data_IF_872063713747
#
_entry.id   IF_872063713747
#
_cell.length_a   1.000
_cell.length_b   1.000
_cell.length_c   1.000
_cell.angle_alpha   90.00
_cell.angle_beta   90.00
_cell.angle_gamma   90.00
#
_symmetry.space_group_name_H-M   'P 1'
#
loop_
_entity.id
_entity.type
_entity.pdbx_description
1 polymer ?
#
# COMPACT_ATOMS: atom_id res chain seq x y z
N UNK A 1 12.39 -14.84 -17.12
CA UNK A 1 11.59 -15.50 -16.21
C UNK A 1 10.05 -15.77 -15.97
N UNK A 2 9.84 -16.84 -15.25
CA UNK A 2 8.52 -17.12 -15.08
C UNK A 2 8.21 -17.15 -13.85
N UNK A 3 7.41 -15.76 -13.67
CA UNK A 3 6.57 -15.48 -12.64
C UNK A 3 5.42 -16.02 -12.23
N UNK A 4 5.30 -16.61 -10.92
CA UNK A 4 3.97 -16.69 -10.58
C UNK A 4 3.60 -16.12 -9.83
N UNK A 5 2.68 -14.82 -9.91
CA UNK A 5 1.96 -13.88 -8.89
C UNK A 5 0.33 -14.80 -7.53
N UNK A 6 0.57 -14.29 -6.94
CA UNK A 6 0.05 -14.45 -5.73
C UNK A 6 -0.85 -13.38 -5.11
N UNK A 7 -2.14 -13.46 -5.18
CA UNK A 7 -2.97 -12.46 -5.00
C UNK A 7 -4.71 -12.26 -4.54
N UNK A 8 -4.95 -12.18 -3.47
CA UNK A 8 -6.28 -12.17 -2.97
C UNK A 8 -6.63 -10.75 -3.22
N UNK A 9 -7.58 -10.05 -4.75
CA UNK A 9 -8.11 -9.05 -5.07
C UNK A 9 -8.69 -8.63 -3.65
N UNK A 10 -9.19 -7.62 -3.33
CA UNK A 10 -10.09 -6.84 -2.84
C UNK A 10 -11.22 -6.68 -3.46
N UNK A 11 -12.12 -6.40 -2.90
CA UNK A 11 -13.97 -6.14 -3.01
C UNK A 11 -13.60 -5.04 -4.37
N UNK A 12 -14.30 -5.22 -5.42
CA UNK A 12 -14.44 -4.82 -7.14
C UNK A 12 -15.24 -3.12 -6.34
N UNK A 13 -16.46 -3.57 -5.56
CA UNK A 13 -16.99 -2.07 -4.77
C UNK A 13 -16.22 -1.08 -4.49
N UNK A 14 -15.34 -1.37 -4.02
CA UNK A 14 -13.98 0.01 -3.83
C UNK A 14 -12.69 0.01 -4.83
N UNK A 15 -12.17 0.99 -5.01
CA UNK A 15 -11.02 1.57 -5.39
C UNK A 15 -10.12 0.71 -4.47
N UNK A 16 -8.53 0.16 -4.82
CA UNK A 16 -8.08 -0.21 -4.00
C UNK A 16 -6.24 -0.20 -4.99
N UNK A 17 -5.81 0.40 -4.07
CA UNK A 17 -4.60 1.14 -4.61
C UNK A 17 -3.66 -0.16 -4.64
N UNK A 18 -3.80 -1.29 -3.78
CA UNK A 18 -2.96 -2.27 -3.89
C UNK A 18 -3.52 -3.28 -4.75
N UNK A 19 -4.55 -3.67 -5.39
CA UNK A 19 -5.31 -4.05 -7.00
C UNK A 19 -4.47 -3.27 -8.38
N UNK A 20 -4.64 -2.24 -8.12
CA UNK A 20 -3.92 -1.36 -9.09
C UNK A 20 -2.40 -1.59 -8.97
N UNK A 21 -2.02 -1.54 -7.95
CA UNK A 21 -0.19 -1.78 -8.19
C UNK A 21 -0.61 -3.25 -8.46
N UNK A 22 -0.86 -4.47 -8.10
CA UNK A 22 -0.45 -5.21 -9.03
C UNK A 22 -0.74 -5.92 -10.21
N UNK A 23 -1.47 -5.07 -10.60
CA UNK A 23 -2.46 -5.27 -12.14
C UNK A 23 -1.03 -4.84 -12.98
N UNK A 24 -0.47 -2.96 -12.24
CA UNK A 24 0.31 -2.57 -13.45
C UNK A 24 1.82 -3.32 -12.89
N UNK A 25 2.06 -4.21 -11.59
CA UNK A 25 3.53 -5.46 -11.60
C UNK A 25 3.46 -5.81 -12.96
N UNK A 26 2.48 -6.59 -13.41
CA UNK A 26 2.13 -7.74 -13.55
C UNK A 26 2.26 -7.46 -15.07
N UNK A 27 1.39 -6.76 -15.44
CA UNK A 27 1.09 -5.64 -17.02
C UNK A 27 2.76 -5.03 -17.06
N UNK A 28 3.56 -4.70 -16.06
CA UNK A 28 4.93 -4.44 -16.48
C UNK A 28 6.41 -5.16 -16.82
N UNK A 29 5.66 -6.27 -16.29
CA UNK A 29 6.92 -7.55 -16.39
C UNK A 29 6.47 -8.23 -17.80
N UNK A 30 5.20 -8.71 -17.73
CA UNK A 30 4.45 -8.96 -19.24
C UNK A 30 5.04 -8.69 -20.24
N UNK A 31 5.57 -6.85 -20.47
CA UNK A 31 5.77 -5.86 -21.13
C UNK A 31 7.51 -5.87 -21.78
N UNK A 32 8.25 -6.25 -20.23
CA UNK A 32 9.16 -6.86 -20.27
C UNK A 32 9.75 -8.23 -20.68
N UNK A 33 8.84 -8.79 -21.07
CA UNK A 33 9.09 -10.46 -22.02
C UNK A 33 9.73 -11.32 -20.69
N UNK A 34 8.65 -11.13 -19.45
CA UNK A 34 8.40 -12.25 -18.83
C UNK A 34 7.54 -12.85 -18.94
N UNK A 35 7.41 -14.32 -18.64
CA UNK A 35 5.98 -14.92 -18.10
C UNK A 35 5.56 -14.86 -17.01
N UNK A 36 4.22 -14.49 -17.03
CA UNK A 36 3.69 -14.24 -15.68
C UNK A 36 2.35 -14.47 -15.57
N UNK A 37 2.10 -15.43 -14.72
CA UNK A 37 0.86 -16.28 -14.38
C UNK A 37 0.08 -15.81 -13.21
N UNK A 38 -0.88 -15.60 -12.95
CA UNK A 38 -1.40 -15.15 -11.86
C UNK A 38 -2.74 -16.60 -10.89
N UNK A 39 -2.05 -16.40 -9.54
CA UNK A 39 -3.12 -17.31 -8.71
C UNK A 39 -3.98 -16.12 -7.74
N UNK A 40 -5.01 -16.13 -8.42
CA UNK A 40 -5.67 -15.09 -7.57
C UNK A 40 -6.95 -15.68 -7.12
N UNK A 41 -7.58 -14.93 -6.34
CA UNK A 41 -9.29 -15.07 -5.27
C UNK A 41 -9.31 -14.09 -5.38
N UNK A 42 -11.03 -13.97 -5.78
CA UNK A 42 -11.71 -12.44 -5.18
C UNK A 42 -12.32 -12.32 -3.77
N UNK A 43 -12.63 -11.43 -2.84
CA UNK A 43 -13.03 -11.14 -1.81
C UNK A 43 -14.25 -11.17 -2.35
N UNK A 44 -14.82 -10.66 -3.37
CA UNK A 44 -16.54 -10.58 -4.18
C UNK A 44 -17.13 -12.37 -3.96
N UNK A 45 -16.00 -12.73 -4.18
CA UNK A 45 -16.28 -14.38 -4.23
C UNK A 45 -17.28 -15.08 -2.55
N UNK A 46 -16.86 -14.26 -1.67
CA UNK A 46 -17.50 -14.56 0.20
C UNK A 46 -19.06 -14.48 -0.50
N UNK A 47 -19.55 -13.31 -1.29
CA UNK A 47 -20.56 -12.50 -1.13
C UNK A 47 -21.58 -13.89 -1.69
N UNK A 48 -21.31 -14.54 -3.22
CA UNK A 48 -21.56 -16.04 -3.44
C UNK A 48 -21.60 -16.85 -3.01
N UNK A 49 -21.27 -17.24 -1.71
CA UNK A 49 -20.61 -18.60 -1.26
C UNK A 49 -22.48 -19.13 -0.07
N UNK A 50 -22.65 -19.70 0.18
CA UNK A 50 -23.65 -20.36 0.73
C UNK A 50 -23.32 -19.55 2.72
N UNK A 51 -24.58 -19.77 3.78
CA UNK A 51 -24.17 -18.98 4.77
C UNK A 51 -23.07 -19.99 5.59
N UNK A 52 -23.29 -21.30 5.44
CA UNK A 52 -21.97 -22.24 6.19
C UNK A 52 -20.38 -21.61 5.25
N UNK A 53 -20.58 -21.36 4.04
CA UNK A 53 -19.09 -21.20 3.64
C UNK A 53 -18.84 -19.52 3.82
N UNK A 54 -19.83 -18.79 4.14
CA UNK A 54 -19.34 -17.82 5.15
C UNK A 54 -18.83 -17.66 5.54
N UNK A 55 -19.19 -18.39 7.08
CA UNK A 55 -18.86 -18.84 8.61
C UNK A 55 -17.38 -19.63 8.55
N UNK A 56 -17.47 -20.51 7.29
CA UNK A 56 -16.13 -21.11 7.14
C UNK A 56 -14.86 -20.17 6.74
N UNK A 57 -15.38 -18.87 6.32
CA UNK A 57 -14.27 -17.85 5.97
C UNK A 57 -13.23 -17.59 6.97
N UNK A 58 -13.27 -17.86 8.00
CA UNK A 58 -12.65 -16.92 9.02
C UNK A 58 -11.97 -17.89 9.77
N UNK A 59 -12.34 -19.27 9.69
CA UNK A 59 -11.47 -20.33 10.18
C UNK A 59 -10.53 -20.60 9.38
N UNK A 60 -10.46 -20.23 7.79
CA UNK A 60 -9.32 -20.47 6.97
C UNK A 60 -8.42 -19.37 6.63
N UNK A 61 -8.38 -18.67 7.30
CA UNK A 61 -7.93 -17.32 7.52
C UNK A 61 -6.49 -18.05 8.14
N UNK A 62 -6.16 -18.42 8.90
CA UNK A 62 -5.09 -19.00 9.80
C UNK A 62 -4.49 -19.67 8.51
N UNK A 63 -5.16 -21.22 8.14
CA UNK A 63 -4.39 -21.83 7.75
C UNK A 63 -5.78 -22.50 6.16
N UNK A 64 -5.77 -22.40 5.05
CA UNK A 64 -6.20 -23.01 4.27
C UNK A 64 -6.12 -23.74 3.29
N UNK A 65 -6.19 -25.56 3.64
CA UNK A 65 -5.21 -26.53 3.35
C UNK A 65 -5.73 -26.65 1.78
N UNK A 66 -7.19 -26.25 0.69
CA UNK A 66 -7.40 -26.23 -0.02
C UNK A 66 -6.44 -25.59 -1.21
N UNK A 67 -6.02 -24.33 -0.82
CA UNK A 67 -5.48 -23.61 -1.56
C UNK A 67 -4.10 -23.97 -1.77
N UNK A 68 -3.18 -24.56 -0.23
CA UNK A 68 -2.29 -25.34 -0.17
C UNK A 68 -2.06 -26.27 -1.62
N UNK A 69 -3.21 -27.23 -1.43
CA UNK A 69 -2.50 -28.45 -2.65
C UNK A 69 -2.94 -27.69 -3.82
N UNK A 70 -3.88 -26.66 -4.03
CA UNK A 70 -4.07 -26.43 -5.40
C UNK A 70 -2.92 -25.34 -6.03
N UNK A 71 -2.30 -24.85 -5.16
CA UNK A 71 -1.14 -23.91 -5.69
C UNK A 71 0.13 -25.27 -5.71
N UNK A 72 0.54 -25.83 -4.95
CA UNK A 72 1.26 -26.87 -5.11
C UNK A 72 1.12 -28.14 -6.56
N UNK A 73 0.12 -27.80 -6.61
CA UNK A 73 -0.83 -28.94 -7.48
C UNK A 73 0.19 -27.75 -9.17
N UNK A 74 -0.07 -26.87 -8.97
CA UNK A 74 0.07 -25.55 -10.19
C UNK A 74 1.24 -25.12 -9.75
N UNK A 75 2.17 -25.26 -8.97
CA UNK A 75 4.41 -25.28 -8.88
C UNK A 75 4.56 -27.02 -9.49
N UNK A 76 3.80 -27.62 -9.61
CA UNK A 76 4.84 -28.83 -10.11
C UNK A 76 4.38 -29.06 -11.41
N UNK A 77 3.23 -28.04 -12.16
CA UNK A 77 3.19 -28.11 -13.65
C UNK A 77 3.72 -27.04 -14.07
N UNK A 78 3.58 -26.06 -13.79
CA UNK A 78 4.16 -24.53 -14.21
C UNK A 78 5.58 -24.45 -13.51
N UNK A 79 6.19 -24.61 -12.94
CA UNK A 79 7.26 -24.58 -12.42
C UNK A 79 8.16 -23.18 -12.54
N UNK A 80 7.76 -22.14 -12.35
CA UNK A 80 8.13 -21.02 -11.97
C UNK A 80 9.62 -20.74 -11.74
N UNK A 81 9.94 -19.83 -11.79
CA UNK A 81 11.01 -19.30 -11.36
C UNK A 81 11.36 -18.46 -10.09
N UNK A 82 10.19 -17.71 -9.79
CA UNK A 82 9.96 -17.64 -8.31
C UNK A 82 8.00 -17.02 -8.11
N UNK A 83 7.77 -17.20 -6.58
CA UNK A 83 6.58 -16.72 -6.94
C UNK A 83 6.47 -15.68 -5.80
N UNK A 84 5.41 -14.53 -6.36
CA UNK A 84 5.13 -13.15 -5.35
C UNK A 84 4.21 -13.00 -5.15
N UNK A 85 4.13 -12.55 -3.76
CA UNK A 85 3.08 -12.95 -2.54
C UNK A 85 2.93 -11.41 -2.73
N UNK A 86 1.42 -10.79 -2.78
CA UNK A 86 1.32 -9.78 -2.53
C UNK A 86 0.18 -9.62 -1.12
N UNK A 87 -0.94 -10.22 -1.41
CA UNK A 87 -1.82 -10.79 -0.41
C UNK A 87 -2.62 -12.29 -0.22
N UNK A 88 -2.71 -12.53 0.86
CA UNK A 88 -3.34 -14.07 1.18
C UNK A 88 -4.56 -13.59 1.82
N UNK A 89 -5.07 -12.69 2.30
CA UNK A 89 -6.50 -12.27 2.84
C UNK A 89 -7.69 -12.08 2.07
N UNK A 90 -8.72 -12.54 2.54
CA UNK A 90 -8.97 -13.89 3.09
C UNK A 90 -9.45 -15.06 2.87
N UNK A 91 -8.86 -15.40 1.41
CA UNK A 91 -9.17 -16.54 1.16
C UNK A 91 -8.13 -17.31 0.60
N UNK A 92 -6.98 -17.18 0.73
CA UNK A 92 -5.63 -17.71 0.20
C UNK A 92 -5.02 -18.50 1.50
N UNK A 93 -4.79 -17.68 2.20
CA UNK A 93 -4.17 -17.80 3.61
C UNK A 93 -2.28 -17.35 3.70
N UNK A 94 -1.61 -18.04 4.55
CA UNK A 94 -0.02 -18.23 4.74
C UNK A 94 0.58 -19.98 3.91
N UNK A 95 -0.69 -20.73 3.90
CA UNK A 95 -0.41 -21.95 3.43
C UNK A 95 0.26 -21.82 2.14
N UNK A 96 -0.16 -20.33 1.74
CA UNK A 96 0.83 -20.67 -0.03
C UNK A 96 2.42 -20.72 0.06
N UNK A 97 2.78 -20.04 1.39
CA UNK A 97 4.41 -20.04 1.35
C UNK A 97 4.81 -21.55 1.41
N UNK A 98 3.91 -22.66 2.61
CA UNK A 98 4.29 -23.99 2.93
C UNK A 98 4.19 -24.27 1.57
N UNK A 99 3.24 -24.39 0.27
CA UNK A 99 3.61 -24.86 -1.42
C UNK A 99 4.81 -24.07 -1.76
N UNK A 100 4.57 -23.29 -1.14
CA UNK A 100 6.39 -22.50 -2.12
C UNK A 100 7.68 -23.27 -1.57
N UNK A 101 7.30 -23.45 -0.24
CA UNK A 101 8.62 -24.17 0.33
C UNK A 101 8.87 -25.54 0.24
N UNK A 102 7.64 -26.48 0.39
CA UNK A 102 7.24 -27.71 -0.32
C UNK A 102 8.16 -28.25 -2.15
N UNK A 103 7.83 -26.82 -2.51
CA UNK A 103 8.11 -27.38 -4.02
C UNK A 103 9.42 -26.91 -4.15
N UNK A 104 10.31 -26.03 -3.04
CA UNK A 104 11.64 -25.63 -3.52
C UNK A 104 11.57 -24.44 -4.54
N UNK A 105 10.71 -23.86 -4.83
CA UNK A 105 10.26 -22.37 -5.40
C UNK A 105 10.47 -21.09 -4.39
N UNK A 106 11.70 -20.17 -4.83
CA UNK A 106 11.73 -18.85 -4.38
C UNK A 106 10.22 -18.30 -3.79
N UNK A 107 9.74 -17.53 -2.74
CA UNK A 107 8.86 -16.41 -2.46
C UNK A 107 9.21 -15.51 -2.30
N UNK A 108 8.63 -14.39 -3.08
CA UNK A 108 8.99 -12.91 -2.46
C UNK A 108 7.70 -12.61 -1.98
N UNK A 109 7.80 -11.59 -1.22
CA UNK A 109 6.56 -11.02 -0.91
C UNK A 109 6.45 -9.29 -1.41
N UNK A 110 5.71 -8.86 -1.53
CA UNK A 110 4.86 -7.14 -1.61
C UNK A 110 4.02 -6.68 -0.54
N UNK A 111 5.08 -5.94 0.68
CA UNK A 111 3.76 -5.98 1.90
C UNK A 111 3.29 -4.53 1.63
N UNK A 112 1.69 -4.63 1.35
CA UNK A 112 1.00 -3.45 1.11
C UNK A 112 0.66 -2.06 2.16
N UNK A 113 0.68 -3.28 3.01
CA UNK A 113 0.26 -2.61 4.68
C UNK A 113 1.02 -3.12 6.00
N UNK A 114 0.27 -3.07 7.13
CA UNK A 114 1.01 -3.57 8.30
C UNK A 114 0.13 -4.95 8.75
N UNK A 115 -0.50 -5.55 7.79
CA UNK A 115 -1.12 -7.02 8.14
C UNK A 115 -0.04 -8.47 8.88
N UNK A 116 1.52 -7.74 8.89
CA UNK A 116 2.32 -8.35 9.55
C UNK A 116 2.47 -8.67 10.66
N UNK A 117 2.00 -7.56 11.53
CA UNK A 117 2.45 -7.30 12.33
C UNK A 117 0.87 -6.94 13.43
N UNK A 118 -0.05 -6.20 12.67
CA UNK A 118 -0.96 -5.44 12.70
C UNK A 118 -2.10 -6.02 12.27
N UNK A 119 -3.38 -6.64 13.33
CA UNK A 119 -4.26 -7.20 12.93
C UNK A 119 -4.87 -6.56 11.40
N UNK A 120 -5.87 -5.48 11.70
CA UNK A 120 -6.23 -4.83 10.64
C UNK A 120 -5.77 -4.22 9.71
N UNK A 121 -3.86 -4.28 9.82
CA UNK A 121 -3.33 -3.53 8.99
C UNK A 121 -2.86 -2.34 8.91
N UNK A 122 -3.65 -1.56 9.58
CA UNK A 122 -3.61 -0.28 9.99
C UNK A 122 -2.59 0.64 10.66
N UNK A 123 -2.17 -0.34 11.87
CA UNK A 123 -1.72 0.83 12.94
C UNK A 123 -2.14 1.82 13.70
N UNK A 124 -3.27 1.86 13.86
CA UNK A 124 -3.99 2.59 14.09
C UNK A 124 -5.28 2.30 14.91
N UNK A 125 -5.80 3.06 16.34
CA UNK A 125 -6.15 2.86 17.04
C UNK A 125 -7.18 4.45 17.78
N UNK A 126 -8.25 4.47 17.56
CA UNK A 126 -9.18 5.75 18.09
C UNK A 126 -8.64 6.69 17.52
N UNK A 127 -8.64 7.21 15.92
CA UNK A 127 -8.46 8.16 15.34
C UNK A 127 -6.44 8.38 14.98
N UNK A 128 -6.48 7.76 16.07
CA UNK A 128 -4.77 8.24 16.31
C UNK A 128 -3.37 6.61 15.90
N UNK A 129 -2.24 6.72 16.03
CA UNK A 129 -1.15 5.66 15.59
C UNK A 129 -1.17 4.68 16.48
N UNK A 130 -0.85 3.56 16.36
CA UNK A 130 -0.95 2.22 17.57
C UNK A 130 0.02 1.75 17.15
N UNK A 131 1.04 1.16 18.25
CA UNK A 131 2.15 0.41 17.77
C UNK A 131 1.96 -0.85 19.07
N UNK A 132 1.44 -1.35 19.50
CA UNK A 132 0.87 -2.22 20.83
C UNK A 132 1.57 -3.32 20.54
N UNK A 133 1.10 -4.10 19.29
CA UNK A 133 1.34 -5.29 18.52
C UNK A 133 2.28 -5.10 18.12
N UNK A 134 3.20 -3.98 17.76
CA UNK A 134 4.75 -4.34 17.09
C UNK A 134 5.86 -4.83 18.11
N UNK A 135 6.66 -6.08 17.75
CA UNK A 135 7.09 -7.15 18.99
C UNK A 135 6.44 -7.65 19.42
N UNK A 136 5.67 -7.36 19.80
CA UNK A 136 4.42 -8.33 20.91
C UNK A 136 3.43 -9.30 20.07
N UNK A 137 2.83 -10.07 20.91
CA UNK A 137 1.78 -11.36 20.45
C UNK A 137 0.61 -10.14 19.98
N UNK A 138 0.02 -10.50 18.78
CA UNK A 138 -1.52 -9.47 18.69
C UNK A 138 -2.65 -9.51 19.70
N UNK A 139 -2.29 -9.42 20.84
CA UNK A 139 -3.40 -9.75 22.00
C UNK A 139 -4.01 -8.54 21.97
N UNK A 140 -3.26 -7.40 22.24
CA UNK A 140 -3.82 -6.15 22.31
C UNK A 140 -4.84 -5.37 21.08
N UNK A 141 -4.75 -6.01 20.34
CA UNK A 141 -5.96 -5.70 18.64
C UNK A 141 -6.76 -6.83 19.34
N UNK A 142 -6.57 -8.26 19.47
CA UNK A 142 -8.35 -9.21 20.01
C UNK A 142 -8.90 -8.09 21.47
N UNK A 143 -7.86 -7.71 22.39
CA UNK A 143 -8.93 -6.85 23.30
C UNK A 143 -9.73 -5.85 22.69
N UNK A 144 -9.11 -4.89 21.73
CA UNK A 144 -9.65 -3.85 21.58
C UNK A 144 -10.68 -4.16 20.46
N UNK A 145 -10.86 -5.50 20.10
CA UNK A 145 -11.51 -5.11 18.88
C UNK A 145 -11.28 -4.82 17.61
N UNK A 146 -9.79 -4.18 17.41
CA UNK A 146 -9.55 -3.89 16.16
C UNK A 146 -9.99 -3.82 14.92
N UNK A 147 -9.95 -5.03 14.57
CA UNK A 147 -10.45 -5.52 13.38
C UNK A 147 -12.23 -5.14 12.94
N UNK A 148 -12.81 -4.62 12.05
CA UNK A 148 -14.12 -4.57 11.89
C UNK A 148 -15.08 -4.13 13.97
N UNK A 149 -14.33 -3.63 14.70
CA UNK A 149 -15.01 -2.68 15.90
C UNK A 149 -15.32 -4.41 16.68
N UNK A 150 -14.50 -5.29 16.76
CA UNK A 150 -15.36 -6.65 17.13
C UNK A 150 -14.07 -7.63 17.52
N UNK A 151 -13.90 -7.70 18.68
CA UNK A 151 -13.20 -8.72 19.28
C UNK A 151 -13.22 -10.29 18.34
N UNK A 152 -14.49 -10.92 18.81
CA UNK A 152 -14.13 -12.43 17.62
C UNK A 152 -14.08 -12.50 16.45
N UNK A 153 -13.85 -10.89 15.44
CA UNK A 153 -13.62 -10.62 13.97
C UNK A 153 -12.17 -10.37 13.93
N UNK A 154 -11.79 -10.31 15.08
CA UNK A 154 -10.10 -10.21 15.17
C UNK A 154 -9.27 -11.11 15.84
N UNK A 155 -9.74 -12.66 16.02
CA UNK A 155 -9.38 -13.66 16.72
C UNK A 155 -8.75 -14.18 15.65
N UNK A 156 -9.28 -14.59 14.52
CA UNK A 156 -8.86 -15.62 13.30
C UNK A 156 -7.80 -14.54 12.87
N UNK A 157 -7.63 -13.23 12.50
CA UNK A 157 -6.07 -12.58 12.21
C UNK A 157 -5.18 -12.62 13.28
N UNK A 158 -5.45 -12.52 14.64
CA UNK A 158 -4.41 -12.35 15.61
C UNK A 158 -3.48 -14.10 15.45
N UNK A 159 -5.09 -15.17 15.40
CA UNK A 159 -4.37 -16.67 15.34
C UNK A 159 -3.40 -16.44 14.12
N UNK A 160 -3.52 -16.21 12.94
CA UNK A 160 -3.03 -16.37 11.50
C UNK A 160 -1.70 -15.79 12.21
N UNK A 161 -1.59 -14.69 12.45
CA UNK A 161 -0.35 -13.93 12.82
C UNK A 161 0.54 -14.43 13.43
N UNK A 162 0.18 -15.11 14.87
CA UNK A 162 0.76 -16.21 15.64
C UNK A 162 1.44 -16.81 15.33
N UNK A 163 0.57 -17.89 14.64
CA UNK A 163 1.00 -19.52 14.06
C UNK A 163 1.82 -19.24 13.16
N UNK A 164 1.59 -18.47 11.94
CA UNK A 164 2.28 -18.25 11.02
C UNK A 164 3.38 -17.66 10.99
N UNK A 165 3.92 -16.82 11.85
CA UNK A 165 4.78 -15.82 12.24
C UNK A 165 6.51 -16.36 11.39
N UNK A 166 6.61 -17.79 11.82
CA UNK A 166 7.89 -18.33 11.52
C UNK A 166 7.89 -18.42 10.11
N UNK A 167 6.61 -18.59 9.43
CA UNK A 167 6.38 -19.10 8.03
C UNK A 167 6.76 -18.38 7.38
N UNK A 168 6.56 -16.67 8.01
CA UNK A 168 6.44 -15.36 7.29
C UNK A 168 8.12 -15.16 6.91
N UNK A 169 9.00 -14.99 8.13
CA UNK A 169 9.96 -14.94 8.57
C UNK A 169 10.81 -15.44 7.76
N UNK A 170 10.80 -16.84 7.75
CA UNK A 170 11.65 -17.73 7.11
C UNK A 170 11.24 -18.33 5.97
N UNK A 171 10.26 -18.06 5.65
CA UNK A 171 9.56 -18.97 4.30
C UNK A 171 9.40 -18.14 3.08
N UNK A 172 10.11 -16.43 3.73
CA UNK A 172 9.97 -15.40 2.15
C UNK A 172 11.87 -15.71 2.07
N UNK A 173 12.16 -15.26 0.93
CA UNK A 173 12.81 -14.87 0.48
C UNK A 173 13.49 -13.27 0.42
N UNK A 174 13.30 -12.98 0.04
CA UNK A 174 12.73 -11.15 0.05
C UNK A 174 11.65 -10.95 -0.05
N UNK A 175 11.51 -9.96 0.80
CA UNK A 175 10.20 -8.78 1.37
C UNK A 175 10.73 -7.01 0.43
N UNK A 176 9.47 -7.02 -0.01
CA UNK A 176 9.57 -5.49 -0.97
C UNK A 176 8.76 -4.82 0.50
N UNK A 177 9.49 -3.91 1.13
CA UNK A 177 9.00 -2.44 1.71
C UNK A 177 8.66 -1.69 1.10
N UNK A 178 7.33 -1.33 0.89
CA UNK A 178 6.51 0.03 -0.29
C UNK A 178 7.34 1.19 0.81
N UNK A 179 7.95 1.21 1.62
CA UNK A 179 8.17 2.59 2.19
C UNK A 179 9.80 2.41 3.20
N UNK A 180 10.63 3.08 3.44
CA UNK A 180 11.25 2.91 4.71
C UNK A 180 10.90 2.84 5.66
N UNK A 181 10.04 3.89 6.12
CA UNK A 181 8.86 3.87 7.11
C UNK A 181 8.48 2.75 7.63
N UNK A 182 7.87 1.57 6.76
CA UNK A 182 7.29 0.30 6.66
C UNK A 182 8.73 -0.48 7.31
N UNK A 183 9.69 -0.50 6.42
CA UNK A 183 11.09 -1.28 6.85
C UNK A 183 11.13 -1.11 8.56
N UNK A 184 11.24 0.04 8.76
CA UNK A 184 11.60 0.42 10.03
C UNK A 184 10.98 -0.43 11.04
N UNK A 185 9.48 -0.14 11.05
CA UNK A 185 8.10 -0.50 11.85
C UNK A 185 8.37 -2.11 11.49
N UNK A 186 8.61 -3.16 10.63
CA UNK A 186 8.67 -4.20 10.46
C UNK A 186 10.08 -5.20 11.28
N UNK A 187 11.42 -4.27 10.99
CA UNK A 187 12.48 -4.59 11.41
C UNK A 187 12.41 -4.62 12.88
N UNK A 188 11.56 -3.24 13.27
CA UNK A 188 11.07 -3.41 15.10
C UNK A 188 10.49 -4.75 15.77
N UNK A 189 9.71 -4.96 14.40
CA UNK A 189 8.50 -6.16 14.90
C UNK A 189 9.66 -7.72 15.00
N UNK A 190 10.87 -7.66 14.54
CA UNK A 190 11.61 -8.65 14.71
C UNK A 190 11.69 -9.46 13.30
N UNK A 191 11.45 -8.67 12.37
CA UNK A 191 11.40 -9.23 10.68
C UNK A 191 12.89 -9.33 10.36
N UNK A 192 13.55 -10.56 9.80
CA UNK A 192 14.72 -10.30 9.30
C UNK A 192 15.13 -9.12 8.34
N UNK A 193 16.24 -8.30 8.81
CA UNK A 193 16.18 -7.12 8.28
C UNK A 193 17.37 -7.41 6.78
N UNK A 194 17.96 -8.09 6.98
CA UNK A 194 18.73 -8.61 6.00
C UNK A 194 17.56 -8.96 4.63
N UNK A 195 16.89 -9.58 4.97
CA UNK A 195 15.38 -9.86 3.87
C UNK A 195 14.03 -9.00 3.39
N UNK A 196 14.36 -7.41 4.00
CA UNK A 196 13.64 -6.66 3.95
C UNK A 196 14.24 -4.83 2.56
N UNK A 197 14.08 -5.27 1.43
CA UNK A 197 14.22 -4.11 1.17
C UNK A 197 13.14 -3.38 0.58
N UNK A 198 14.09 -1.66 0.79
CA UNK A 198 12.75 -0.66 0.53
C UNK A 198 12.91 -0.70 -1.37
N UNK A 199 11.63 -1.06 -1.71
CA UNK A 199 11.26 -1.18 -3.04
C UNK A 199 9.62 -0.43 -3.58
N UNK A 200 9.33 0.96 -3.33
CA UNK A 200 8.76 1.71 -3.66
C UNK A 200 7.72 1.53 -4.65
N UNK A 201 6.49 1.60 -4.92
CA UNK A 201 5.46 1.53 -5.63
C UNK A 201 6.10 2.69 -7.02
N UNK A 202 5.54 1.91 -7.75
CA UNK A 202 6.21 3.07 -9.60
C UNK A 202 4.35 3.44 -9.54
N UNK A 203 4.15 4.19 -10.52
CA UNK A 203 3.15 5.52 -10.95
C UNK A 203 3.73 5.06 -12.61
N UNK A 204 2.48 4.71 -13.79
CA UNK A 204 2.80 5.36 -14.99
C UNK A 204 3.06 6.67 -15.26
N UNK A 205 3.59 7.18 -16.52
CA UNK A 205 3.73 8.29 -16.82
C UNK A 205 2.06 9.01 -17.16
N UNK A 206 1.63 9.73 -16.60
CA UNK A 206 0.37 10.38 -16.77
C UNK A 206 -0.22 11.18 -18.06
N UNK A 207 -0.67 10.81 -18.89
CA UNK A 207 -1.34 11.26 -19.82
C UNK A 207 -1.53 12.81 -19.97
N UNK A 208 -1.80 13.47 -18.87
CA UNK A 208 -1.59 15.39 -18.99
C UNK A 208 -0.72 15.34 -18.02
N UNK A 209 -0.19 16.57 -17.82
CA UNK A 209 0.93 17.01 -17.05
C UNK A 209 0.20 18.62 -16.74
N UNK A 210 0.82 18.99 -15.74
CA UNK A 210 0.47 20.57 -14.95
C UNK A 210 0.97 21.53 -16.22
N UNK A 211 0.13 22.50 -16.63
CA UNK A 211 0.41 23.05 -16.88
C UNK A 211 -0.47 24.81 -16.38
N UNK A 212 1.00 25.25 -15.88
CA UNK A 212 0.37 26.80 -15.29
C UNK A 212 0.86 26.82 -13.66
N UNK A 213 -0.22 27.94 -13.67
CA UNK A 213 -0.80 27.90 -11.84
C UNK A 213 -1.35 27.30 -10.83
N UNK A 214 -2.30 26.13 -12.05
CA UNK A 214 -3.00 25.65 -11.34
C UNK A 214 -4.55 26.44 -10.84
N UNK A 215 -5.39 25.61 -10.95
CA UNK A 215 -6.60 26.26 -10.52
C UNK A 215 -7.80 25.71 -9.56
N UNK A 216 -7.41 25.29 -8.30
CA UNK A 216 -7.83 24.14 -7.32
C UNK A 216 -6.89 23.31 -6.64
N UNK A 217 -7.16 23.55 -5.28
CA UNK A 217 -6.85 22.18 -4.40
C UNK A 217 -6.99 21.11 -4.38
N UNK A 218 -6.74 19.76 -4.35
CA UNK A 218 -7.43 18.84 -4.14
C UNK A 218 -6.77 17.73 -3.20
N UNK A 219 -8.11 17.43 -3.08
CA UNK A 219 -8.33 15.88 -1.91
C UNK A 219 -8.32 15.43 -3.40
N UNK A 220 -7.51 13.19 -3.36
CA UNK A 220 -8.26 12.71 -4.05
C UNK A 220 -7.88 11.06 -3.23
N UNK A 221 -9.00 10.55 -2.98
CA UNK A 221 -8.49 9.35 -1.97
C UNK A 221 -9.96 8.80 -1.68
N UNK A 222 -9.94 8.07 -0.77
CA UNK A 222 -10.81 7.44 -0.03
C UNK A 222 -11.74 8.11 1.15
N UNK A 223 -13.11 8.89 1.32
CA UNK A 223 -13.68 9.53 1.99
C UNK A 223 -13.60 8.47 3.60
N UNK A 224 -12.33 8.13 4.36
CA UNK A 224 -12.28 7.34 5.69
C UNK A 224 -11.55 8.45 6.52
N UNK A 225 -12.27 8.36 7.95
CA UNK A 225 -11.24 8.74 9.02
C UNK A 225 -9.69 8.74 8.78
N UNK A 226 -9.51 7.54 8.35
CA UNK A 226 -7.89 7.60 8.14
C UNK A 226 -7.11 7.88 7.47
N UNK A 227 -8.11 8.94 6.35
CA UNK A 227 -7.01 9.28 5.02
C UNK A 227 -7.16 11.54 5.41
N UNK A 228 -7.74 11.43 6.28
CA UNK A 228 -7.75 12.29 7.18
C UNK A 228 -9.27 13.68 6.23
N UNK A 229 -9.82 13.18 5.60
CA UNK A 229 -10.57 14.52 5.16
C UNK A 229 -11.17 14.79 6.25
N UNK A 230 -12.24 14.44 7.44
CA UNK A 230 -12.25 15.47 8.66
C UNK A 230 -11.41 16.59 8.85
N UNK A 231 -9.38 15.98 9.31
CA UNK A 231 -8.58 17.04 9.38
C UNK A 231 -8.48 18.25 8.10
N UNK A 232 -8.74 18.26 7.27
CA UNK A 232 -8.67 19.06 5.71
C UNK A 232 -9.96 20.12 5.92
N UNK A 233 -11.61 19.11 6.52
CA UNK A 233 -12.23 19.56 6.04
C UNK A 233 -12.34 20.97 7.16
N UNK A 234 -11.60 20.89 8.68
CA UNK A 234 -11.21 21.70 9.83
C UNK A 234 -10.56 22.90 9.31
N UNK A 235 -9.17 22.79 8.82
CA UNK A 235 -8.18 23.20 7.76
C UNK A 235 -8.49 24.28 6.93
N UNK A 236 -9.66 23.87 6.02
CA UNK A 236 -11.04 24.41 5.06
C UNK A 236 -11.59 25.28 5.83
N UNK A 237 -12.33 25.09 6.47
CA UNK A 237 -12.69 26.00 7.44
C UNK A 237 -11.72 27.35 8.18
N UNK A 238 -10.82 26.92 8.80
CA UNK A 238 -10.13 28.07 9.08
C UNK A 238 -9.95 29.13 7.90
N UNK A 239 -9.02 28.16 6.63
CA UNK A 239 -8.79 29.02 5.72
C UNK A 239 -10.04 30.20 5.35
N UNK A 240 -10.86 29.31 5.13
CA UNK A 240 -12.60 30.16 4.73
C UNK A 240 -12.57 31.46 5.77
N UNK A 241 -12.49 31.27 6.43
CA UNK A 241 -12.53 32.44 7.83
C UNK A 241 -11.49 33.61 7.48
N UNK A 242 -10.45 33.21 7.01
CA UNK A 242 -9.38 34.28 6.74
C UNK A 242 -9.56 34.51 5.60
N UNK A 243 -10.20 34.48 4.58
CA UNK A 243 -10.76 34.82 3.34
C UNK A 243 -10.24 34.19 2.03
N UNK A 244 -9.75 33.28 2.59
CA UNK A 244 -9.69 31.88 1.02
C UNK A 244 -8.47 32.16 0.75
N UNK A 245 -7.68 31.31 -0.16
CA UNK A 245 -6.95 30.94 -0.79
C UNK A 245 -6.72 31.18 -2.50
N UNK A 246 -7.97 32.22 -2.76
CA UNK A 246 -7.90 32.37 -4.43
C UNK A 246 -8.32 31.29 -5.38
N UNK A 247 -8.43 29.87 -4.44
CA UNK A 247 -8.84 29.24 -5.54
C UNK A 247 -9.97 28.00 -4.57
N UNK A 248 -10.85 27.20 -5.03
CA UNK A 248 -11.41 26.46 -5.26
C UNK A 248 -11.07 24.97 -4.35
N UNK A 249 -11.78 24.33 -3.38
CA UNK A 249 -11.10 23.13 -2.79
C UNK A 249 -11.96 22.15 -3.72
N UNK A 250 -11.28 20.80 -4.11
CA UNK A 250 -11.80 19.81 -4.66
C UNK A 250 -11.67 18.93 -4.00
N UNK A 251 -12.65 18.36 -3.76
CA UNK A 251 -12.83 16.55 -2.90
C UNK A 251 -13.14 15.74 -4.22
N UNK A 252 -12.46 14.61 -4.33
CA UNK A 252 -12.65 13.30 -5.02
C UNK A 252 -12.55 12.18 -4.84
N UNK A 253 -13.58 11.40 -4.72
CA UNK A 253 -13.48 10.27 -3.76
C UNK A 253 -14.66 9.98 -2.93
N UNK A 254 -14.87 8.41 -2.61
CA UNK A 254 -16.10 8.09 -1.98
C UNK A 254 -15.75 7.34 -1.06
N UNK A 255 -16.35 6.95 0.27
CA UNK A 255 -16.16 6.28 1.41
C UNK A 255 -17.33 6.46 2.39
N UNK A 256 -17.17 6.10 3.41
CA UNK A 256 -17.98 5.78 4.95
C UNK A 256 -18.23 7.84 5.22
N UNK A 257 -17.62 8.34 5.01
CA UNK A 257 -17.69 9.77 5.28
C UNK A 257 -18.18 10.85 4.35
N UNK A 258 -18.62 9.90 3.05
CA UNK A 258 -19.14 11.00 1.95
C UNK A 258 -20.95 11.51 2.10
N UNK A 259 -21.47 11.25 2.77
CA UNK A 259 -22.53 11.82 3.28
C UNK A 259 -22.48 13.26 4.05
N UNK A 260 -21.53 13.26 5.14
CA UNK A 260 -20.80 14.68 5.87
C UNK A 260 -20.12 15.39 5.28
N UNK A 261 -19.24 15.01 4.16
CA UNK A 261 -18.51 15.68 3.13
C UNK A 261 -19.21 16.61 2.29
N UNK A 262 -20.61 15.66 1.69
CA UNK A 262 -21.35 16.36 1.02
C UNK A 262 -22.31 17.79 1.55
N UNK A 263 -22.73 17.17 3.21
CA UNK A 263 -23.51 17.75 3.55
C UNK A 263 -22.35 19.60 3.92
N UNK A 264 -21.71 18.92 4.40
CA UNK A 264 -20.20 20.48 4.41
C UNK A 264 -19.87 21.11 3.43
N UNK A 265 -20.07 20.79 2.71
CA UNK A 265 -19.91 21.27 1.07
C UNK A 265 -20.81 22.04 0.56
N UNK A 266 -22.25 21.51 0.62
CA UNK A 266 -23.45 22.14 0.57
C UNK A 266 -23.24 23.76 0.21
N UNK A 267 -23.83 24.46 -0.25
CA UNK A 267 -24.06 26.10 -0.21
C UNK A 267 -22.67 26.99 0.05
N UNK A 268 -21.52 25.85 -0.04
CA UNK A 268 -20.28 26.54 -0.31
C UNK A 268 -20.02 26.38 -1.83
N UNK A 269 -19.18 27.83 -1.81
CA UNK A 269 -18.96 28.39 -3.56
C UNK A 269 -17.30 28.05 -3.49
N UNK A 270 -16.72 27.67 -2.56
CA UNK A 270 -15.07 27.59 -2.26
C UNK A 270 -14.82 25.84 -2.25
N UNK A 271 -16.07 25.21 -2.01
CA UNK A 271 -15.64 23.73 -2.11
C UNK A 271 -16.90 22.93 -2.90
N UNK A 272 -15.65 22.17 -3.96
CA UNK A 272 -16.40 21.24 -4.95
C UNK A 272 -16.48 19.75 -4.76
N UNK A 273 -17.41 19.27 -3.83
CA UNK A 273 -17.17 17.37 -4.09
C UNK A 273 -17.62 16.91 -5.37
N UNK A 274 -16.85 16.36 -6.14
CA UNK A 274 -17.07 15.68 -7.24
C UNK A 274 -17.19 14.02 -7.63
N UNK A 275 -17.37 13.14 -6.62
CA UNK A 275 -17.21 12.38 -6.31
C UNK A 275 -16.19 11.55 -6.61
N UNK A 276 -16.37 9.78 -7.09
CA UNK A 276 -15.87 9.07 -8.05
C UNK A 276 -15.26 9.71 -8.85
N UNK A 277 -14.22 9.68 -9.30
CA UNK A 277 -13.41 10.19 -10.75
C UNK A 277 -13.29 8.81 -11.81
N UNK A 278 -12.71 8.90 -12.46
CA UNK A 278 -12.63 7.76 -13.48
C UNK A 278 -10.91 7.94 -13.38
N UNK A 279 -10.32 7.11 -13.71
CA UNK A 279 -8.87 7.15 -13.75
C UNK A 279 -8.20 8.13 -15.12
N UNK A 280 -8.82 8.85 -15.60
CA UNK A 280 -8.25 9.90 -16.41
C UNK A 280 -8.85 11.25 -15.79
N UNK A 281 -10.11 11.24 -15.37
CA UNK A 281 -10.34 12.30 -15.15
C UNK A 281 -9.47 12.39 -13.92
N UNK A 282 -8.87 11.78 -12.91
CA UNK A 282 -8.01 11.17 -12.01
C UNK A 282 -6.58 12.46 -12.21
N UNK A 283 -6.32 11.97 -13.54
CA UNK A 283 -5.19 12.78 -13.88
C UNK A 283 -5.45 14.34 -14.51
N UNK A 284 -6.19 14.29 -14.95
CA UNK A 284 -6.83 15.92 -15.12
C UNK A 284 -6.70 17.05 -14.15
N UNK A 285 -7.32 16.18 -12.77
CA UNK A 285 -7.79 16.85 -11.86
C UNK A 285 -6.74 16.98 -11.39
N UNK A 286 -5.42 16.22 -10.90
CA UNK A 286 -4.31 16.22 -10.76
C UNK A 286 -3.52 17.21 -11.24
N UNK A 287 -3.24 17.31 -12.28
CA UNK A 287 -2.38 17.76 -13.26
C UNK A 287 -3.38 19.46 -13.32
N UNK A 288 -4.49 19.88 -13.02
CA UNK A 288 -5.37 21.25 -12.92
C UNK A 288 -4.94 21.96 -11.61
N UNK A 289 -4.30 21.05 -10.20
CA UNK A 289 -4.14 21.17 -9.32
C UNK A 289 -3.23 22.67 -9.00
N UNK A 290 -3.24 23.50 -7.74
CA UNK A 290 -1.91 24.37 -7.47
C UNK A 290 -1.35 23.06 -6.70
N UNK A 291 -1.86 22.30 -5.73
CA UNK A 291 -1.62 20.97 -4.83
C UNK A 291 -1.96 20.05 -4.56
N UNK A 292 -1.85 18.81 -4.35
CA UNK A 292 -2.33 17.95 -4.10
C UNK A 292 -2.46 18.09 -2.93
N UNK A 293 -3.37 17.69 -1.55
CA UNK A 293 -3.84 17.62 -0.30
C UNK A 293 -3.85 16.18 0.29
N UNK A 294 -2.94 15.42 0.74
CA UNK A 294 -2.70 14.66 1.36
C UNK A 294 -2.58 13.95 3.28
N UNK A 295 -3.94 14.62 3.71
CA UNK A 295 -3.71 15.00 4.88
C UNK A 295 -3.67 13.38 6.03
N UNK A 296 -3.26 12.15 5.29
CA UNK A 296 -3.47 10.87 6.38
C UNK A 296 -3.38 11.46 7.74
N UNK A 297 -3.86 10.97 8.65
CA UNK A 297 -4.00 10.51 10.02
C UNK A 297 -3.36 9.51 10.15
N UNK A 298 -3.45 7.98 9.58
CA UNK A 298 -2.69 6.86 9.60
C UNK A 298 -1.70 6.99 9.02
N UNK A 299 -0.41 6.62 9.57
CA UNK A 299 0.89 6.30 9.63
C UNK A 299 0.87 5.55 8.05
N UNK A 300 1.33 6.35 6.61
CA UNK A 300 0.68 5.44 5.46
C UNK A 300 1.90 5.14 5.12
N UNK A 301 1.73 3.78 4.76
CA UNK A 301 2.64 2.89 3.87
C UNK A 301 3.24 3.41 2.91
N UNK A 302 2.61 3.97 1.94
CA UNK A 302 3.53 4.55 0.76
C UNK A 302 2.51 6.10 0.38
N UNK A 303 1.40 6.02 -0.14
CA UNK A 303 0.38 7.29 -0.89
C UNK A 303 0.56 7.38 -2.04
N UNK A 304 0.04 6.64 -2.95
CA UNK A 304 0.20 6.23 -4.48
C UNK A 304 -0.17 8.05 -4.79
N UNK A 305 -1.33 8.56 -4.38
CA UNK A 305 -1.53 9.80 -4.93
C UNK A 305 -0.86 11.07 -4.91
N UNK A 306 0.16 11.44 -3.81
CA UNK A 306 1.61 11.72 -3.89
C UNK A 306 2.57 11.62 -4.95
N UNK A 307 2.98 9.89 -5.70
CA UNK A 307 3.65 9.95 -6.41
C UNK A 307 2.89 10.37 -8.05
N UNK A 308 1.63 10.11 -7.77
CA UNK A 308 0.58 10.30 -9.09
C UNK A 308 0.79 12.22 -9.29
N UNK A 309 0.90 12.87 -8.19
CA UNK A 309 1.28 14.66 -8.18
C UNK A 309 2.36 14.92 -8.43
N UNK A 310 3.39 13.97 -8.08
CA UNK A 310 5.13 14.48 -8.45
C UNK A 310 5.00 13.84 -9.77
N UNK A 311 4.57 13.05 -10.40
CA UNK A 311 4.40 12.36 -12.18
C UNK A 311 3.85 13.58 -12.54
N UNK A 312 2.92 14.30 -12.44
CA UNK A 312 1.92 15.22 -13.46
C UNK A 312 2.73 16.84 -12.84
N UNK A 313 3.95 16.68 -12.00
CA UNK A 313 4.66 18.02 -12.23
C UNK A 313 4.18 18.79 -10.85
N UNK A 314 2.66 18.11 -10.18
CA UNK A 314 2.24 19.11 -9.09
C UNK A 314 2.94 18.60 -7.43
N UNK A 315 2.97 20.01 -6.93
CA UNK A 315 3.17 19.71 -5.40
C UNK A 315 2.54 18.78 -4.40
N UNK A 316 2.79 18.92 -3.36
CA UNK A 316 1.65 18.21 -2.28
C UNK A 316 1.63 18.67 -1.12
N UNK A 317 0.75 19.16 -0.31
CA UNK A 317 0.84 19.16 1.16
C UNK A 317 0.65 17.70 1.53
N UNK A 318 1.37 17.32 2.37
CA UNK A 318 0.67 15.83 2.98
C UNK A 318 1.46 15.66 4.35
N UNK A 319 1.08 15.08 5.76
CA UNK A 319 0.87 14.91 7.08
C UNK A 319 2.54 14.29 6.75
N UNK A 320 3.06 14.75 7.39
CA UNK A 320 4.93 15.02 8.22
C UNK A 320 5.28 13.47 9.46
N UNK A 321 4.76 12.27 8.41
CA UNK A 321 4.95 10.70 8.73
C UNK A 321 4.61 9.99 8.32
N UNK A 322 5.19 8.53 8.57
CA UNK A 322 4.64 7.19 7.60
C UNK A 322 5.42 7.28 6.43
N UNK A 323 5.12 6.93 5.52
CA UNK A 323 5.95 7.19 3.82
C UNK A 323 5.68 8.42 3.21
N UNK A 324 5.06 9.51 3.93
CA UNK A 324 5.29 10.74 3.17
C UNK A 324 6.22 11.57 3.29
N UNK A 325 6.99 11.94 4.55
CA UNK A 325 8.50 11.92 4.70
C UNK A 325 9.58 11.48 4.02
N UNK A 326 8.94 10.18 3.42
CA UNK A 326 10.58 10.21 2.03
C UNK A 326 9.82 10.24 0.77
N UNK A 327 8.75 10.55 0.97
CA UNK A 327 8.11 10.96 -0.27
C UNK A 327 8.31 12.43 -0.71
N UNK A 328 7.72 13.22 0.09
CA UNK A 328 7.78 14.82 -0.07
C UNK A 328 9.14 15.08 0.82
N UNK A 329 9.75 16.14 0.27
CA UNK A 329 11.14 16.75 0.92
C UNK A 329 10.66 18.55 1.14
N UNK A 330 10.75 18.51 2.54
CA UNK A 330 9.78 19.88 2.65
C UNK A 330 10.44 21.11 2.36
N UNK A 331 9.83 21.93 1.52
CA UNK A 331 9.84 23.24 1.19
C UNK A 331 10.73 23.36 -0.30
N UNK A 332 11.21 21.49 -0.22
CA UNK A 332 11.56 21.45 -2.30
C UNK A 332 10.62 20.80 -3.05
N UNK A 333 10.27 19.48 -2.72
CA UNK A 333 8.86 19.00 -3.41
C UNK A 333 7.49 18.90 -3.19
N UNK A 334 7.16 19.59 -2.33
CA UNK A 334 5.79 20.26 -1.44
C UNK A 334 6.08 20.41 -0.10
N UNK A 335 4.96 20.37 0.93
CA UNK A 335 5.45 20.63 1.90
C UNK A 335 4.54 19.55 3.24
N UNK A 336 5.32 19.14 4.01
CA UNK A 336 4.65 19.06 5.74
C UNK A 336 4.25 19.28 6.39
N UNK A 337 2.83 19.28 6.75
CA UNK A 337 1.90 19.86 8.15
C UNK A 337 2.30 18.74 9.09
N UNK A 338 1.91 18.98 10.34
CA UNK A 338 2.44 18.17 11.70
C UNK A 338 0.59 17.27 11.89
N UNK A 339 1.06 16.25 11.96
CA UNK A 339 0.02 15.38 11.60
C UNK A 339 -0.85 15.53 12.93
N UNK A 340 -2.34 15.87 12.33
CA UNK A 340 -3.42 15.62 13.10
C UNK A 340 -3.76 17.26 13.34
N UNK A 341 -2.98 18.28 12.75
CA UNK A 341 -3.07 19.49 13.37
C UNK A 341 -3.85 20.45 12.49
N UNK A 342 -5.26 20.90 12.37
CA UNK A 342 -5.35 21.32 11.55
C UNK A 342 -4.65 22.81 11.10
N UNK A 343 -4.25 23.07 11.45
CA UNK A 343 -3.89 24.37 11.61
C UNK A 343 -2.57 24.73 11.26
N UNK A 344 -2.19 24.00 11.46
CA UNK A 344 -0.53 23.50 10.63
C UNK A 344 -1.05 23.25 8.96
N UNK A 345 -1.82 22.58 8.96
CA UNK A 345 -2.22 21.77 7.31
C UNK A 345 -2.54 23.39 6.57
N UNK A 346 -3.62 23.94 7.40
CA UNK A 346 -3.71 25.63 6.88
C UNK A 346 -2.54 26.34 6.58
N UNK A 347 -1.75 26.86 7.42
CA UNK A 347 -0.53 27.30 6.91
C UNK A 347 -0.39 26.77 5.42
N UNK A 348 0.03 25.26 5.68
CA UNK A 348 1.16 24.73 4.17
C UNK A 348 -0.10 25.27 3.15
N UNK A 349 -1.52 24.80 3.45
CA UNK A 349 -2.34 25.38 2.49
C UNK A 349 -2.33 26.67 2.03
N UNK A 350 -1.68 27.55 2.50
CA UNK A 350 -1.95 29.18 2.97
C UNK A 350 -0.74 29.29 1.70
N UNK A 351 0.55 29.34 2.59
CA UNK A 351 1.40 29.36 1.81
C UNK A 351 2.41 28.39 0.43
N UNK A 352 1.65 27.26 0.20
CA UNK A 352 1.97 27.07 -1.08
C UNK A 352 0.94 27.41 -2.08
N UNK A 353 -0.17 28.11 -1.65
CA UNK A 353 -1.07 29.00 -2.43
C UNK A 353 -0.37 30.43 -2.88
N UNK A 354 -0.16 30.88 -1.95
CA UNK A 354 0.18 32.50 -1.79
C UNK A 354 1.88 32.86 -2.76
N UNK A 355 2.59 31.60 -3.11
CA UNK A 355 4.05 31.77 -3.52
C UNK A 355 3.90 31.00 -4.82
N UNK A 356 3.40 31.40 -6.26
CA UNK A 356 3.00 30.46 -7.35
C UNK A 356 4.34 30.19 -7.82
N UNK A 357 5.58 31.22 -8.35
CA UNK A 357 6.83 31.04 -8.42
C UNK A 357 7.29 29.62 -7.87
N UNK A 358 7.12 29.81 -6.23
CA UNK A 358 8.22 28.58 -5.64
C UNK A 358 7.02 27.19 -5.66
N UNK A 359 5.94 27.31 -6.03
CA UNK A 359 4.81 25.98 -5.73
C UNK A 359 5.25 25.50 -7.58
N UNK A 360 5.45 26.06 -8.58
CA UNK A 360 6.01 26.04 -9.81
C UNK A 360 7.48 24.98 -9.56
N UNK A 361 8.23 25.49 -9.23
CA UNK A 361 9.98 24.83 -8.69
C UNK A 361 9.81 23.54 -7.86
N UNK A 362 8.40 23.72 -6.60
CA UNK A 362 8.43 22.67 -6.20
C UNK A 362 7.73 21.30 -7.17
N UNK A 363 6.58 21.70 -7.95
CA UNK A 363 6.01 20.81 -8.70
C UNK A 363 7.45 20.07 -10.17
N UNK A 364 8.16 20.78 -10.55
CA UNK A 364 9.25 20.72 -11.29
C UNK A 364 10.41 19.46 -10.08
N UNK A 365 10.55 20.15 -9.16
CA UNK A 365 11.11 19.01 -8.72
C UNK A 365 10.94 18.07 -8.17
N UNK A 366 9.71 17.94 -7.81
CA UNK A 366 8.81 16.72 -7.45
C UNK A 366 8.80 15.68 -9.15
N UNK A 367 8.65 16.43 -9.85
CA UNK A 367 8.62 15.63 -11.16
C UNK A 367 10.26 15.08 -11.32
N UNK A 368 11.13 15.57 -11.20
CA UNK A 368 12.79 15.23 -11.36
C UNK A 368 12.48 13.61 -10.53
N UNK A 369 12.10 13.92 -8.97
CA UNK A 369 12.38 13.04 -8.01
C UNK A 369 11.42 11.89 -8.30
N UNK A 370 9.70 12.14 -9.46
CA UNK A 370 9.56 11.08 -10.01
C UNK A 370 10.12 10.20 -11.26
N UNK A 371 11.17 11.15 -11.89
CA UNK A 371 11.61 10.13 -13.28
C UNK A 371 12.89 9.58 -12.44
N UNK A 372 13.53 9.82 -11.12
CA UNK A 372 14.62 9.04 -10.56
C UNK A 372 14.04 7.73 -9.88
N UNK A 373 12.88 7.75 -9.01
CA UNK A 373 12.84 6.99 -7.89
C UNK A 373 11.39 5.98 -8.42
N UNK A 374 10.75 6.54 -9.28
CA UNK A 374 9.31 6.12 -9.26
C UNK A 374 8.29 5.93 -10.78
N UNK A 375 9.43 6.08 -11.31
CA UNK A 375 8.75 5.56 -12.91
C UNK A 375 8.71 4.02 -13.01
N UNK A 376 8.00 3.90 -13.84
CA UNK A 376 7.75 1.89 -14.29
C UNK A 376 9.17 1.28 -14.23
N UNK A 377 9.84 1.63 -15.21
CA UNK A 377 11.46 1.62 -15.27
C UNK A 377 12.07 1.46 -14.23
N UNK A 378 11.98 2.22 -13.10
CA UNK A 378 12.75 1.96 -11.63
C UNK A 378 12.26 1.26 -10.90
N UNK A 379 11.33 0.74 -11.03
CA UNK A 379 9.92 -0.14 -10.67
C UNK A 379 10.25 -1.29 -11.12
N UNK A 380 10.59 -1.85 -12.73
CA UNK A 380 10.87 -2.82 -13.00
C UNK A 380 12.37 -3.38 -13.00
N UNK A 381 13.17 -2.40 -12.94
CA UNK A 381 14.31 -2.85 -12.14
C UNK A 381 14.42 -3.57 -10.82
N UNK A 382 13.89 -2.61 -10.02
CA UNK A 382 14.14 -2.95 -9.12
C UNK A 382 13.24 -4.68 -8.45
N UNK A 383 12.13 -4.78 -9.11
CA UNK A 383 11.41 -6.04 -9.02
C UNK A 383 12.12 -7.34 -9.49
N UNK A 384 13.10 -7.18 -10.75
CA UNK A 384 13.55 -7.98 -11.38
C UNK A 384 14.58 -8.13 -10.49
N UNK A 385 15.12 -7.37 -10.16
CA UNK A 385 16.80 -7.69 -9.29
C UNK A 385 16.55 -8.36 -7.79
N UNK A 386 15.07 -7.66 -6.85
CA UNK A 386 14.70 -8.37 -5.99
C UNK A 386 14.59 -10.28 -6.49
N UNK A 387 13.97 -10.36 -7.77
CA UNK A 387 13.56 -11.95 -7.77
C UNK A 387 14.77 -12.40 -7.82
N UNK A 388 16.03 -11.69 -8.93
CA UNK A 388 17.21 -12.11 -8.81
C UNK A 388 17.82 -12.66 -7.61
N UNK A 389 17.91 -11.89 -7.13
CA UNK A 389 18.69 -12.19 -5.71
C UNK A 389 17.73 -13.16 -4.51
N UNK A 390 16.49 -13.33 -4.83
CA UNK A 390 15.64 -14.07 -3.94
C UNK A 390 16.15 -15.78 -4.54
N UNK A 391 16.01 -15.96 -6.27
CA UNK A 391 16.30 -16.98 -7.08
C UNK A 391 18.19 -17.56 -6.57
N UNK A 392 18.72 -16.81 -6.73
CA UNK A 392 20.21 -16.90 -6.16
C UNK A 392 20.60 -16.98 -4.50
N UNK A 393 19.68 -16.85 -3.66
CA UNK A 393 19.91 -16.87 -2.11
C UNK A 393 19.20 -18.63 -2.44
N UNK A 394 18.05 -18.61 -2.84
CA UNK A 394 17.52 -20.27 -2.54
C UNK A 394 18.71 -21.65 -3.26
N UNK A 395 19.06 -21.09 -4.53
CA UNK A 395 19.95 -22.07 -5.19
C UNK A 395 21.18 -22.07 -4.50
N UNK A 396 21.86 -21.06 -4.01
CA UNK A 396 22.93 -21.33 -2.98
C UNK A 396 22.47 -22.18 -1.48
N UNK A 397 21.62 -22.23 -1.11
CA UNK A 397 20.61 -22.78 0.33
C UNK A 397 21.00 -24.45 -0.22
N UNK A 398 20.14 -24.72 -1.34
CA UNK A 398 19.93 -25.69 -1.70
C UNK A 398 21.50 -26.81 -1.99
N UNK A 399 22.47 -26.00 -2.45
CA UNK A 399 24.06 -26.70 -2.90
C UNK A 399 24.43 -26.91 -1.67
N UNK A 400 24.15 -25.90 -0.37
CA UNK A 400 24.56 -26.34 0.58
C UNK A 400 23.89 -27.78 1.62
N UNK A 401 22.91 -28.06 1.23
CA UNK A 401 22.15 -28.69 2.03
C UNK A 401 22.74 -30.47 1.43
N UNK A 402 22.84 -30.36 -0.14
CA UNK A 402 23.58 -31.47 -0.66
C UNK A 402 24.91 -31.92 -0.05
N UNK A 403 25.52 -30.92 0.18
CA UNK A 403 27.42 -30.90 0.30
C UNK A 403 27.31 -31.48 1.66
N UNK A 404 26.39 -31.10 2.55
CA UNK A 404 26.24 -31.58 3.95
C UNK A 404 25.60 -33.07 4.01
N UNK A 405 24.54 -33.42 3.49
CA UNK A 405 23.86 -34.99 3.62
C UNK A 405 25.07 -35.86 2.53
N UNK A 406 25.90 -35.29 1.39
CA UNK A 406 26.98 -36.43 1.51
C UNK A 406 28.28 -36.45 2.25
N UNK A 407 28.19 -35.21 2.98
CA UNK A 407 29.38 -35.72 3.94
C UNK A 407 28.85 -36.59 5.26
N UNK A 408 27.63 -36.53 5.87
CA UNK A 408 27.09 -37.26 6.64
C UNK A 408 26.85 -38.58 6.40
N UNK A 409 26.50 -39.10 4.95
CA UNK A 409 26.64 -40.29 5.16
C UNK A 409 27.75 -41.18 4.16
N UNK A 410 28.56 -40.47 4.73
CA UNK A 410 30.24 -41.39 5.09
C UNK A 410 30.76 -42.15 6.05
N UNK A 411 29.85 -42.53 7.04
CA UNK A 411 30.66 -42.87 8.20
C UNK A 411 29.40 -43.59 8.54
N UNK A 412 29.81 -45.57 8.08
CA UNK A 412 28.95 -46.10 8.60
C UNK A 412 30.32 -47.12 9.42
#
# INVERSE_FOLDING_TARGET
MHVLVVHNRYASAQPSGENKVVDQEVELLRAAGHRVEVFERRSDDIGARSLLGKVAVPLLVPWNPAVRTELAARLRTERPDVVHVHNVFPLLSPAVLAACADAGVPAVATLHNYTQVCPPGTLQRDGRPCTECVGSAPLPAVRHGCYRNSRLATVPLAVSLSVNRRRWWSGVERFFCISAAQRDVLVRSGMPAERLAVKHNFVPEPDTRREGGGEQLLYLGRLAEAKGVRLLMAAWDEIAASGGVGVPLVIAGTGPLEREVTAWAAGRDDVRYVGLLDPAECQKAIARSVAVVAPSTWLEAFGLVVVEAMAAGVPTVAAGHGAFVELVEDGVTGLLHQPGEPASLASCIRRIAAEPTRNREMGQAARRRYEQGFSPAVGLERLVEGYRTAIAGRSALARAGDTRASRDGGSR
#
